data_IF_301879709465
#
_entry.id   IF_301879709465
#
_cell.length_a   1.000
_cell.length_b   1.000
_cell.length_c   1.000
_cell.angle_alpha   90.00
_cell.angle_beta   90.00
_cell.angle_gamma   90.00
#
_symmetry.space_group_name_H-M   'P 1'
#
loop_
_entity.id
_entity.type
_entity.pdbx_description
1 polymer ?
#
# COMPACT_ATOMS: atom_id res chain seq x y z
N UNK A 1 9.22 51.69 24.46
CA UNK A 1 10.57 51.06 24.60
C UNK A 1 10.94 49.62 23.02
N UNK A 2 11.46 50.52 22.70
CA UNK A 2 12.29 49.82 21.59
C UNK A 2 13.89 48.47 22.28
N UNK A 3 13.06 47.36 21.95
CA UNK A 3 14.42 46.81 22.14
C UNK A 3 15.35 46.08 21.00
N UNK A 4 16.27 47.08 20.87
CA UNK A 4 17.16 46.80 19.69
C UNK A 4 18.25 44.92 19.80
N UNK A 5 18.41 44.65 18.99
CA UNK A 5 19.20 43.33 18.92
C UNK A 5 20.54 43.87 18.39
N UNK A 6 21.64 43.25 19.00
CA UNK A 6 22.96 43.77 18.82
C UNK A 6 23.24 43.06 17.35
N UNK A 7 24.25 43.65 16.63
CA UNK A 7 24.81 42.80 15.68
C UNK A 7 25.63 42.07 15.64
N UNK A 8 25.75 41.09 14.69
CA UNK A 8 26.60 40.03 14.62
C UNK A 8 27.93 40.13 14.74
N UNK A 9 28.78 41.67 14.68
CA UNK A 9 29.63 41.90 14.13
C UNK A 9 30.08 42.61 15.94
N UNK A 10 29.58 42.69 16.54
CA UNK A 10 29.79 42.65 17.88
C UNK A 10 30.57 41.51 18.90
N UNK A 11 29.83 40.56 18.61
CA UNK A 11 30.51 39.49 19.22
C UNK A 11 31.83 38.74 19.22
N UNK A 12 32.80 39.17 18.04
CA UNK A 12 33.81 38.72 17.96
C UNK A 12 34.81 39.64 18.49
N UNK A 13 34.66 40.82 19.08
CA UNK A 13 35.84 41.56 19.50
C UNK A 13 36.13 41.13 21.28
N UNK A 14 35.20 39.86 21.77
CA UNK A 14 35.79 39.69 23.20
C UNK A 14 36.58 38.12 23.64
N UNK A 15 36.83 37.67 22.09
CA UNK A 15 38.12 36.87 22.37
C UNK A 15 38.94 36.99 21.89
N UNK A 16 39.75 37.61 22.20
CA UNK A 16 41.46 38.15 22.02
C UNK A 16 42.17 38.52 23.29
N UNK A 17 42.23 38.10 24.24
CA UNK A 17 43.16 38.12 25.31
C UNK A 17 43.31 36.78 26.62
N UNK A 18 44.11 36.29 26.38
CA UNK A 18 44.26 35.16 27.89
C UNK A 18 43.53 33.40 28.11
N UNK A 19 43.90 32.80 27.68
CA UNK A 19 43.33 31.25 27.92
C UNK A 19 43.37 30.17 26.94
N UNK A 20 43.80 29.99 25.73
CA UNK A 20 43.46 29.60 24.72
C UNK A 20 44.18 27.93 24.58
N UNK A 21 44.54 27.04 25.63
CA UNK A 21 44.69 26.39 25.70
C UNK A 21 44.01 24.87 26.43
N UNK A 22 42.73 25.24 27.19
CA UNK A 22 41.96 24.06 27.52
C UNK A 22 40.84 24.11 27.14
N UNK A 23 40.63 25.11 26.58
CA UNK A 23 39.13 25.36 25.86
C UNK A 23 39.13 24.37 24.37
N UNK A 24 39.89 24.47 23.54
CA UNK A 24 39.59 23.66 22.56
C UNK A 24 40.22 22.18 22.80
N UNK A 25 40.58 21.45 24.02
CA UNK A 25 40.57 20.16 24.12
C UNK A 25 38.95 19.37 24.77
N UNK A 26 38.58 20.37 24.94
CA UNK A 26 37.05 19.53 25.56
C UNK A 26 36.11 19.80 24.57
N UNK A 27 36.21 20.77 22.95
CA UNK A 27 35.29 20.94 21.73
C UNK A 27 35.72 19.36 21.04
N UNK A 28 37.31 18.90 21.22
CA UNK A 28 37.33 17.69 20.23
C UNK A 28 37.59 16.22 20.96
N UNK A 29 36.76 16.33 22.29
CA UNK A 29 36.75 15.19 22.53
C UNK A 29 35.05 14.59 22.73
N UNK A 30 33.82 15.63 22.64
CA UNK A 30 33.08 15.31 21.72
C UNK A 30 32.50 14.37 20.49
N UNK A 31 33.88 14.62 19.82
CA UNK A 31 33.73 13.52 18.70
C UNK A 31 34.23 12.33 18.58
N UNK A 32 34.97 11.74 19.64
CA UNK A 32 36.15 10.87 19.59
C UNK A 32 34.79 9.82 20.48
N UNK A 33 33.52 9.39 20.81
CA UNK A 33 32.97 9.12 21.75
C UNK A 33 32.52 7.56 20.69
N UNK A 34 33.73 6.81 19.80
CA UNK A 34 33.30 5.26 19.89
C UNK A 34 34.51 5.17 20.62
N UNK A 35 34.49 4.16 21.91
CA UNK A 35 35.09 3.84 22.84
C UNK A 35 34.93 2.11 22.37
N UNK A 36 35.97 2.02 21.68
CA UNK A 36 35.89 0.01 21.42
C UNK A 36 36.53 -0.55 23.16
N UNK A 37 35.16 -1.02 23.62
CA UNK A 37 35.78 -1.70 24.84
C UNK A 37 35.96 -2.59 24.89
N UNK A 38 36.83 -3.61 25.11
CA UNK A 38 37.11 -4.44 25.13
C UNK A 38 36.70 -5.37 26.43
N UNK A 39 35.33 -6.06 26.65
CA UNK A 39 35.20 -7.08 27.62
C UNK A 39 34.46 -8.09 27.68
N UNK A 40 34.59 -9.28 27.39
CA UNK A 40 33.62 -10.53 27.07
C UNK A 40 32.98 -10.67 28.02
N UNK A 41 31.78 -11.98 27.45
CA UNK A 41 31.06 -12.08 28.51
C UNK A 41 29.50 -11.53 28.40
N UNK A 42 28.69 -12.88 27.42
CA UNK A 42 27.29 -12.81 26.79
C UNK A 42 26.41 -12.28 25.48
N UNK A 43 26.67 -13.26 24.64
CA UNK A 43 26.13 -13.25 23.73
C UNK A 43 24.51 -13.73 23.69
N UNK A 44 23.61 -12.78 24.17
CA UNK A 44 21.97 -12.71 24.27
C UNK A 44 22.23 -11.40 23.20
N UNK A 45 21.77 -11.83 22.25
CA UNK A 45 21.28 -10.88 20.72
C UNK A 45 20.89 -9.68 20.68
N UNK A 46 22.00 -8.85 21.61
CA UNK A 46 21.31 -7.07 21.20
C UNK A 46 21.86 -6.95 20.20
N UNK A 47 21.40 -6.79 18.99
CA UNK A 47 22.05 -6.32 18.03
C UNK A 47 22.05 -4.38 18.29
N UNK A 48 23.55 -3.89 18.01
CA UNK A 48 23.29 -2.08 18.44
C UNK A 48 22.28 -1.50 17.60
N UNK A 49 20.90 -1.26 18.16
CA UNK A 49 20.12 -0.59 17.82
C UNK A 49 20.27 0.83 17.37
N UNK A 50 21.93 1.26 17.92
CA UNK A 50 22.10 2.86 18.20
C UNK A 50 21.25 3.42 19.55
N UNK A 51 21.06 4.63 18.91
CA UNK A 51 20.20 5.41 19.85
C UNK A 51 18.58 5.05 20.03
N UNK A 52 18.37 3.87 19.67
CA UNK A 52 16.66 3.95 19.79
C UNK A 52 16.40 3.08 20.75
N UNK A 53 15.29 3.32 21.42
CA UNK A 53 14.37 2.52 23.05
C UNK A 53 14.71 1.41 22.76
N UNK A 54 14.30 0.61 23.70
CA UNK A 54 14.64 -0.68 24.19
C UNK A 54 13.11 -1.16 23.40
N UNK A 55 13.31 -2.38 23.32
CA UNK A 55 11.62 -3.24 22.75
C UNK A 55 10.51 -2.54 23.26
N UNK A 56 9.75 -1.81 22.56
CA UNK A 56 8.50 -1.96 22.91
C UNK A 56 7.28 -2.98 22.97
N UNK A 57 6.48 -2.77 23.89
CA UNK A 57 5.42 -3.90 24.00
C UNK A 57 3.85 -2.98 23.23
N UNK A 58 4.68 -2.52 22.13
CA UNK A 58 3.32 -1.71 21.53
C UNK A 58 2.49 -2.74 20.52
N UNK A 59 1.29 -2.67 20.55
CA UNK A 59 0.09 -3.99 20.14
C UNK A 59 -0.49 -3.07 19.32
N UNK A 60 -0.26 -3.23 17.80
CA UNK A 60 -1.01 -2.81 16.68
C UNK A 60 -2.10 -3.56 16.26
N UNK A 61 -2.88 -2.84 16.00
CA UNK A 61 -4.13 -3.59 15.20
C UNK A 61 -4.92 -3.65 13.74
N UNK A 62 -4.55 -4.13 12.40
CA UNK A 62 -5.08 -4.31 11.60
C UNK A 62 -6.48 -4.57 11.06
N UNK A 63 -7.33 -3.49 10.89
CA UNK A 63 -8.45 -3.77 10.50
C UNK A 63 -9.02 -3.81 8.81
N UNK A 64 -9.26 -5.13 8.63
CA UNK A 64 -9.46 -5.91 7.11
C UNK A 64 -10.81 -6.16 6.92
N UNK A 65 -11.26 -5.68 5.58
CA UNK A 65 -12.51 -5.95 5.22
C UNK A 65 -12.78 -7.31 4.42
N UNK A 66 -11.40 -8.04 4.19
CA UNK A 66 -12.15 -9.58 3.57
C UNK A 66 -10.71 -10.40 4.30
N UNK A 67 -10.69 -10.34 5.38
CA UNK A 67 -9.30 -11.13 6.02
C UNK A 67 -8.87 -12.79 5.60
N UNK A 68 -9.54 -13.17 5.02
CA UNK A 68 -9.15 -14.51 4.31
C UNK A 68 -9.01 -14.77 3.21
N UNK A 69 -8.71 -13.47 1.99
CA UNK A 69 -8.68 -12.97 0.62
C UNK A 69 -6.68 -13.38 0.93
N UNK A 70 -6.49 -14.01 0.35
CA UNK A 70 -5.01 -14.37 -0.32
C UNK A 70 -4.75 -13.29 -0.80
N UNK A 71 -4.81 -12.38 -1.75
CA UNK A 71 -4.29 -10.88 -1.97
C UNK A 71 -3.92 -10.07 -0.58
N UNK A 72 -4.00 -10.20 0.61
CA UNK A 72 -3.69 -9.97 1.93
C UNK A 72 -2.45 -11.06 2.58
N UNK A 73 -2.05 -12.00 1.85
CA UNK A 73 -0.60 -12.82 2.13
C UNK A 73 0.54 -11.88 2.46
N UNK A 74 0.74 -11.17 1.12
CA UNK A 74 1.96 -10.19 1.35
C UNK A 74 1.95 -9.24 2.57
N UNK A 75 0.48 -8.76 2.60
CA UNK A 75 0.52 -7.43 3.27
C UNK A 75 0.92 -8.26 4.88
N UNK A 76 0.20 -9.36 5.22
CA UNK A 76 0.69 -10.18 6.49
C UNK A 76 1.99 -10.17 6.90
N UNK A 77 2.55 -10.88 5.77
CA UNK A 77 4.16 -10.85 5.62
C UNK A 77 4.52 -9.87 5.83
N UNK A 78 4.30 -8.21 4.96
CA UNK A 78 4.66 -7.04 5.37
C UNK A 78 4.78 -6.57 6.83
N UNK A 79 3.43 -6.73 7.29
CA UNK A 79 3.87 -6.23 8.55
C UNK A 79 4.13 -7.16 9.52
N UNK A 80 4.24 -8.45 9.54
CA UNK A 80 4.93 -8.78 10.22
C UNK A 80 6.66 -9.26 10.60
N UNK A 81 7.06 -8.75 9.19
CA UNK A 81 8.85 -8.45 9.04
C UNK A 81 9.34 -7.06 9.44
N UNK A 82 7.98 -6.16 9.49
CA UNK A 82 7.79 -4.66 10.10
C UNK A 82 7.92 -4.99 11.50
N UNK A 83 6.95 -5.49 11.86
CA UNK A 83 7.45 -6.25 13.50
C UNK A 83 8.53 -6.70 14.08
N UNK A 84 8.99 -7.24 13.34
CA UNK A 84 10.38 -8.40 13.42
C UNK A 84 11.46 -7.12 13.65
N UNK A 85 11.63 -6.26 12.64
CA UNK A 85 12.24 -4.80 12.37
C UNK A 85 12.61 -4.40 13.27
N UNK A 86 11.70 -4.08 13.79
CA UNK A 86 11.70 -3.43 14.63
C UNK A 86 11.36 -3.64 16.37
N UNK A 87 11.35 -4.73 16.33
CA UNK A 87 11.50 -5.71 17.41
C UNK A 87 9.83 -5.51 18.53
N UNK A 88 9.32 -4.95 17.67
CA UNK A 88 7.54 -5.20 18.69
C UNK A 88 6.93 -6.86 17.92
N UNK A 89 5.92 -6.79 19.26
CA UNK A 89 4.81 -7.99 18.95
C UNK A 89 3.94 -7.52 17.60
N UNK A 90 4.06 -8.91 16.65
CA UNK A 90 3.63 -9.02 15.35
C UNK A 90 2.15 -8.50 15.52
N UNK A 91 1.64 -7.33 15.07
CA UNK A 91 0.17 -6.85 14.69
C UNK A 91 -0.78 -7.77 15.18
N UNK A 92 -1.87 -7.80 15.38
CA UNK A 92 -2.94 -8.18 15.41
C UNK A 92 -3.70 -7.95 13.86
N UNK A 93 -4.37 -9.15 13.10
CA UNK A 93 -4.80 -8.81 12.33
C UNK A 93 -6.31 -9.34 12.35
N UNK A 94 -7.52 -8.38 12.20
CA UNK A 94 -9.05 -8.85 11.80
C UNK A 94 -9.60 -8.12 11.02
N UNK A 95 -11.55 -8.06 11.43
CA UNK A 95 -11.94 -7.22 10.73
C UNK A 95 -13.09 -8.23 10.12
N UNK A 96 -13.95 -8.18 8.88
CA UNK A 96 -14.94 -8.60 8.40
C UNK A 96 -13.94 -9.78 7.16
N UNK A 97 -14.73 -10.85 7.74
CA UNK A 97 -14.04 -12.06 5.98
C UNK A 97 -14.77 -11.71 5.07
N UNK A 98 -15.81 -10.84 4.91
CA UNK A 98 -17.36 -11.13 3.62
C UNK A 98 -17.62 -9.58 3.37
N UNK A 99 -16.38 -8.33 3.34
CA UNK A 99 -16.49 -6.85 3.51
C UNK A 99 -17.62 -6.87 3.91
N UNK A 100 -18.57 -7.37 5.51
CA UNK A 100 -18.86 -6.50 6.31
C UNK A 100 -18.63 -5.23 6.87
N UNK A 101 -18.83 -4.29 6.31
CA UNK A 101 -19.41 -2.89 7.24
C UNK A 101 -18.88 -3.04 8.89
N UNK A 102 -20.06 -3.71 9.17
CA UNK A 102 -20.27 -3.18 10.78
C UNK A 102 -19.50 -4.24 11.39
N UNK A 103 -19.33 -5.67 11.20
CA UNK A 103 -18.04 -6.36 11.43
C UNK A 103 -16.57 -5.73 11.83
N UNK A 104 -16.16 -4.98 10.73
CA UNK A 104 -15.56 -4.11 10.25
C UNK A 104 -15.44 -2.54 11.30
N UNK A 105 -16.71 -2.34 11.57
CA UNK A 105 -16.91 -1.31 12.54
C UNK A 105 -16.66 -1.55 14.03
N UNK A 106 -16.81 -2.72 13.96
CA UNK A 106 -16.76 -3.38 15.98
C UNK A 106 -15.53 -4.11 16.17
N UNK A 107 -14.89 -4.72 14.73
CA UNK A 107 -13.40 -4.59 15.27
C UNK A 107 -12.65 -3.53 15.89
N UNK A 108 -12.71 -2.21 15.02
CA UNK A 108 -11.87 -1.22 15.29
C UNK A 108 -12.49 -0.51 16.43
N UNK A 109 -13.72 -0.98 17.11
CA UNK A 109 -14.15 -0.53 18.46
C UNK A 109 -13.26 -1.33 19.83
N UNK A 110 -13.27 -2.76 19.13
CA UNK A 110 -12.58 -3.31 19.88
C UNK A 110 -11.37 -2.97 20.21
N UNK A 111 -10.43 -2.47 19.31
CA UNK A 111 -9.07 -2.24 19.47
C UNK A 111 -9.03 -1.06 19.84
N UNK A 112 -10.00 0.22 20.05
CA UNK A 112 -9.74 1.06 20.77
C UNK A 112 -10.24 1.08 22.11
N UNK A 113 -11.35 0.04 22.54
CA UNK A 113 -11.73 -0.20 23.78
C UNK A 113 -10.24 -1.22 24.77
N UNK A 114 -9.63 -1.68 24.25
CA UNK A 114 -8.57 -2.47 24.70
C UNK A 114 -7.21 -1.96 24.54
N UNK A 115 -6.99 -0.64 24.26
CA UNK A 115 -6.25 0.20 24.44
C UNK A 115 -4.92 0.05 23.45
N UNK A 116 -5.40 -0.29 22.02
CA UNK A 116 -4.47 -0.52 21.00
C UNK A 116 -3.39 0.51 21.16
N UNK A 117 -2.12 0.58 20.53
CA UNK A 117 -1.26 1.79 20.57
C UNK A 117 -1.19 2.33 19.37
N UNK A 118 -1.66 1.53 18.54
CA UNK A 118 -1.89 1.97 16.97
C UNK A 118 -3.12 0.97 16.21
N UNK A 119 -3.56 1.62 15.13
CA UNK A 119 -4.83 1.27 14.39
C UNK A 119 -4.49 1.33 12.89
N UNK A 120 -4.40 0.38 12.53
CA UNK A 120 -4.46 0.16 10.61
C UNK A 120 -5.46 -0.23 10.23
N UNK A 121 -6.34 0.81 8.97
CA UNK A 121 -7.86 -0.06 8.35
C UNK A 121 -8.07 0.33 7.29
N UNK A 122 -8.65 -0.41 6.47
CA UNK A 122 -8.61 -0.44 4.86
C UNK A 122 -10.03 0.40 5.17
N UNK A 123 -10.08 1.60 4.98
CA UNK A 123 -11.45 2.96 5.08
C UNK A 123 -12.26 2.72 4.08
N UNK A 124 -12.70 1.16 3.60
CA UNK A 124 -13.74 1.04 2.25
C UNK A 124 -15.37 1.40 2.38
N UNK A 125 -15.59 2.29 3.44
CA UNK A 125 -16.94 3.34 3.64
C UNK A 125 -16.48 4.64 4.02
N UNK A 126 -17.46 5.62 3.67
CA UNK A 126 -17.39 6.91 3.85
C UNK A 126 -18.13 7.41 5.20
N UNK A 127 -18.69 6.56 5.45
CA UNK A 127 -19.34 6.97 6.76
C UNK A 127 -19.39 6.41 8.20
N UNK A 128 -18.96 5.07 8.15
CA UNK A 128 -19.21 4.14 8.98
C UNK A 128 -17.75 4.17 10.12
N UNK A 129 -16.76 5.08 9.31
CA UNK A 129 -15.75 5.13 10.26
C UNK A 129 -15.20 6.02 11.28
N UNK A 130 -15.76 7.45 10.38
CA UNK A 130 -15.63 8.97 11.06
C UNK A 130 -15.95 8.32 12.24
N UNK A 131 -16.58 8.18 13.14
CA UNK A 131 -16.65 8.40 14.76
C UNK A 131 -15.54 7.59 14.96
N UNK A 132 -15.60 6.25 14.68
CA UNK A 132 -14.45 5.17 15.37
C UNK A 132 -13.11 6.10 15.12
N UNK A 133 -12.93 6.13 14.09
CA UNK A 133 -11.10 6.83 13.39
C UNK A 133 -11.48 8.03 15.09
N UNK A 134 -12.17 9.21 14.97
CA UNK A 134 -12.38 10.51 15.64
C UNK A 134 -11.96 9.35 17.19
N UNK A 135 -12.79 8.53 17.71
CA UNK A 135 -12.58 8.61 19.37
C UNK A 135 -11.18 7.87 19.10
N UNK A 136 -10.69 7.19 18.45
CA UNK A 136 -9.15 6.40 18.41
C UNK A 136 -8.15 7.47 18.92
N UNK A 137 -8.28 9.10 17.81
CA UNK A 137 -7.62 9.64 17.60
C UNK A 137 -7.68 11.11 19.17
N UNK A 138 -8.87 10.95 19.48
CA UNK A 138 -8.90 11.36 20.72
C UNK A 138 -8.42 10.38 22.22
N UNK A 139 -8.44 9.51 22.25
CA UNK A 139 -7.62 8.78 23.04
C UNK A 139 -6.46 8.71 22.62
N UNK A 140 -5.58 9.55 21.84
CA UNK A 140 -4.40 8.90 21.86
C UNK A 140 -3.93 7.87 20.90
N UNK A 141 -4.61 7.45 19.98
CA UNK A 141 -4.25 5.93 19.66
C UNK A 141 -4.07 6.94 17.53
N UNK A 142 -2.89 6.56 17.23
CA UNK A 142 -3.17 6.68 16.07
C UNK A 142 -3.98 5.72 15.02
N UNK A 143 -4.22 6.38 13.90
CA UNK A 143 -4.54 5.54 12.78
C UNK A 143 -4.46 5.96 11.77
N UNK A 144 -3.72 4.69 11.05
CA UNK A 144 -3.31 4.58 9.51
C UNK A 144 -4.51 4.57 8.49
N UNK A 145 -4.62 5.02 6.92
CA UNK A 145 -5.28 4.10 6.35
C UNK A 145 -4.95 3.11 5.40
N UNK A 146 -5.18 1.80 5.11
CA UNK A 146 -4.14 1.49 3.75
C UNK A 146 -4.91 0.86 3.40
N UNK A 147 -4.37 0.51 1.69
CA UNK A 147 -4.85 -0.56 0.82
C UNK A 147 -6.41 0.80 0.67
N UNK A 148 -7.21 0.75 1.14
CA UNK A 148 -8.48 1.68 0.64
C UNK A 148 -8.55 3.51 2.02
N UNK A 149 -8.74 4.33 0.83
CA UNK A 149 -8.73 5.85 2.21
C UNK A 149 -10.41 5.91 1.61
N UNK A 150 -10.85 7.16 2.73
CA UNK A 150 -12.19 7.34 3.06
C UNK A 150 -12.34 8.83 3.13
N UNK A 151 -12.96 9.72 2.32
CA UNK A 151 -13.19 10.72 2.31
C UNK A 151 -13.76 10.81 3.80
N UNK A 152 -13.38 12.50 4.52
CA UNK A 152 -13.92 12.85 5.83
C UNK A 152 -13.23 11.98 6.82
N UNK A 153 -12.73 10.85 6.90
CA UNK A 153 -12.42 9.60 8.20
C UNK A 153 -11.13 10.53 8.78
N UNK A 154 -10.26 11.37 8.13
CA UNK A 154 -9.57 11.97 8.22
C UNK A 154 -8.28 11.30 9.35
N UNK A 155 -8.02 9.93 9.05
CA UNK A 155 -6.59 8.78 9.26
C UNK A 155 -5.39 9.62 9.25
N UNK A 156 -4.19 9.94 10.05
CA UNK A 156 -2.96 10.34 10.39
C UNK A 156 -2.22 9.95 9.25
N UNK A 157 -1.94 9.13 7.77
CA UNK A 157 -1.89 9.01 6.71
C UNK A 157 -2.29 7.86 6.11
N UNK A 158 -2.11 7.59 4.81
CA UNK A 158 -2.68 7.05 3.83
C UNK A 158 -1.69 6.22 3.40
N UNK A 159 -1.25 4.69 3.26
CA UNK A 159 -0.67 4.04 2.40
C UNK A 159 -1.47 2.81 1.74
N UNK A 160 -1.03 2.95 0.60
CA UNK A 160 -1.71 2.14 -0.74
C UNK A 160 -1.52 3.08 -2.38
N UNK A 161 -2.37 2.12 -3.30
CA UNK A 161 -2.38 2.58 -4.14
C UNK A 161 -3.36 3.86 -4.80
N UNK A 162 -3.39 5.33 -5.41
CA UNK A 162 -3.66 5.77 -6.01
C UNK A 162 -4.81 4.94 -7.06
N UNK A 163 -6.00 5.14 -6.48
CA UNK A 163 -6.74 4.02 -6.63
C UNK A 163 -7.54 4.33 -8.25
N UNK A 164 -8.10 5.66 -8.30
CA UNK A 164 -8.47 6.42 -9.20
C UNK A 164 -7.34 6.52 -10.34
N UNK A 165 -6.49 6.65 -10.03
CA UNK A 165 -5.17 7.10 -11.19
C UNK A 165 -4.99 5.39 -12.04
N UNK A 166 -4.95 4.54 -10.91
CA UNK A 166 -4.66 2.91 -11.47
C UNK A 166 -5.68 2.61 -12.02
N UNK A 167 -6.94 2.92 -11.91
CA UNK A 167 -8.08 2.47 -13.22
C UNK A 167 -7.97 3.20 -14.14
N UNK A 168 -7.79 4.68 -14.03
CA UNK A 168 -7.37 5.45 -15.11
C UNK A 168 -6.32 5.12 -15.88
N UNK A 169 -5.36 4.58 -15.54
CA UNK A 169 -3.88 4.04 -16.77
C UNK A 169 -4.80 2.13 -17.31
N UNK A 170 -5.54 1.91 -16.29
CA UNK A 170 -5.96 0.85 -16.91
C UNK A 170 -6.49 0.74 -18.09
N UNK A 171 -7.68 2.15 -17.64
CA UNK A 171 -8.95 2.74 -19.56
C UNK A 171 -8.02 3.03 -20.18
N UNK A 172 -6.97 3.52 -20.28
CA UNK A 172 -5.98 3.77 -21.05
C UNK A 172 -5.21 2.86 -22.22
N UNK A 173 -4.62 1.51 -21.02
CA UNK A 173 -4.13 0.39 -21.48
C UNK A 173 -5.39 -0.04 -22.41
N UNK A 174 -6.40 -0.47 -21.86
CA UNK A 174 -7.59 -1.04 -22.82
C UNK A 174 -8.08 0.13 -23.79
N UNK A 175 -8.09 0.66 -23.79
CA UNK A 175 -8.10 1.87 -25.08
C UNK A 175 -7.10 1.62 -25.97
N UNK A 176 -5.58 1.28 -25.90
CA UNK A 176 -5.09 0.61 -26.69
C UNK A 176 -5.43 -0.43 -27.60
N UNK A 177 -5.92 -1.23 -27.10
CA UNK A 177 -6.72 -2.28 -27.76
C UNK A 177 -8.01 -2.61 -28.56
N UNK A 178 -8.72 -1.89 -27.47
CA UNK A 178 -10.39 -2.08 -27.49
C UNK A 178 -10.58 -0.59 -27.87
N UNK A 179 -11.12 -0.12 -29.52
CA UNK A 179 -11.34 1.21 -29.86
C UNK A 179 -13.11 1.19 -29.62
N UNK A 180 -14.04 0.41 -29.91
CA UNK A 180 -15.08 0.09 -29.59
C UNK A 180 -15.97 -1.10 -29.36
N UNK A 181 -17.28 -0.80 -29.33
CA UNK A 181 -17.65 -2.39 -28.66
C UNK A 181 -18.47 -2.26 -26.84
N UNK A 182 -18.09 -3.13 -26.54
CA UNK A 182 -18.89 -3.29 -24.58
C UNK A 182 -17.58 -4.21 -24.28
N UNK A 183 -17.36 -3.65 -23.13
CA UNK A 183 -16.42 -4.64 -22.56
C UNK A 183 -17.40 -4.99 -21.20
N UNK A 184 -16.51 -5.98 -20.86
CA UNK A 184 -17.51 -6.52 -19.37
C UNK A 184 -16.67 -6.38 -18.08
N UNK A 185 -16.57 -5.31 -16.65
CA UNK A 185 -15.82 -5.09 -15.31
C UNK A 185 -16.40 -5.21 -14.54
N UNK A 186 -15.79 -6.55 -13.79
CA UNK A 186 -16.12 -7.17 -13.05
C UNK A 186 -15.94 -6.19 -11.62
N UNK A 187 -16.27 -5.78 -10.17
CA UNK A 187 -16.10 -5.18 -9.02
C UNK A 187 -17.04 -6.27 -8.17
N UNK A 188 -16.22 -6.40 -7.14
CA UNK A 188 -16.51 -7.12 -5.55
C UNK A 188 -17.64 -6.38 -4.97
N UNK A 189 -17.44 -4.84 -5.04
CA UNK A 189 -18.05 -4.44 -3.82
C UNK A 189 -18.33 -2.60 -4.67
N UNK A 190 -19.51 -3.15 -5.46
CA UNK A 190 -19.97 -1.39 -5.79
C UNK A 190 -20.19 -0.24 -4.92
N UNK A 191 -19.52 1.23 -4.98
CA UNK A 191 -19.63 2.16 -4.33
C UNK A 191 -18.72 1.20 -2.80
N UNK A 192 -17.56 0.80 -2.77
CA UNK A 192 -16.60 0.14 -2.08
C UNK A 192 -15.06 1.26 -2.35
N UNK A 193 -14.84 1.89 -1.63
CA UNK A 193 -13.90 2.65 -1.52
C UNK A 193 -12.28 1.85 -2.35
N UNK A 194 -12.60 1.26 -1.84
CA UNK A 194 -11.01 0.24 -2.47
C UNK A 194 -11.38 -0.24 -4.07
N UNK A 195 -12.92 0.14 -4.37
CA UNK A 195 -12.39 -0.40 -5.90
C UNK A 195 -13.44 0.26 -6.76
N UNK A 196 -14.50 1.09 -6.24
CA UNK A 196 -15.03 1.63 -7.36
C UNK A 196 -14.50 3.22 -7.74
N UNK A 197 -13.22 3.81 -7.09
CA UNK A 197 -12.17 4.62 -7.92
C UNK A 197 -12.00 4.08 -9.24
N UNK A 198 -11.21 2.76 -9.05
CA UNK A 198 -10.51 2.07 -10.14
C UNK A 198 -11.50 2.06 -11.48
N UNK A 199 -12.85 2.01 -10.77
CA UNK A 199 -13.68 1.71 -11.61
C UNK A 199 -14.46 2.88 -12.52
N UNK A 200 -14.26 3.82 -11.95
CA UNK A 200 -14.57 5.42 -12.39
C UNK A 200 -13.43 6.01 -13.20
N UNK A 201 -12.52 5.50 -12.77
CA UNK A 201 -10.74 5.81 -13.12
C UNK A 201 -10.99 5.14 -14.73
N UNK A 202 -11.44 4.04 -14.75
CA UNK A 202 -11.61 3.31 -16.18
C UNK A 202 -12.73 3.87 -16.95
N UNK A 203 -13.94 4.48 -16.40
CA UNK A 203 -14.71 4.82 -17.61
C UNK A 203 -14.43 6.36 -17.77
N UNK A 204 -13.44 7.08 -17.50
CA UNK A 204 -13.17 8.32 -17.44
C UNK A 204 -11.95 8.33 -18.50
N UNK A 205 -11.07 7.27 -18.19
CA UNK A 205 -10.18 7.15 -19.55
C UNK A 205 -10.53 6.83 -20.68
N UNK A 206 -11.51 5.89 -20.62
CA UNK A 206 -12.27 5.21 -21.97
C UNK A 206 -13.20 6.22 -22.98
N UNK A 207 -14.06 7.40 -22.16
CA UNK A 207 -14.57 8.44 -22.42
C UNK A 207 -13.95 9.38 -23.23
N UNK A 208 -12.88 9.53 -22.78
CA UNK A 208 -11.52 10.36 -23.63
C UNK A 208 -10.86 9.48 -24.95
N UNK A 209 -10.28 8.88 -24.59
CA UNK A 209 -9.33 7.61 -25.34
C UNK A 209 -10.10 6.65 -26.33
N UNK A 210 -11.37 5.95 -26.24
CA UNK A 210 -12.02 5.13 -26.40
C UNK A 210 -13.21 5.69 -26.83
N UNK A 211 -14.18 6.36 -26.88
CA UNK A 211 -15.55 7.08 -26.76
C UNK A 211 -16.39 5.71 -27.05
N UNK A 212 -15.97 5.40 -28.33
CA UNK A 212 -17.00 4.11 -28.63
C UNK A 212 -17.23 2.64 -27.81
N UNK A 213 -16.00 3.02 -26.81
CA UNK A 213 -16.36 1.39 -26.03
C UNK A 213 -17.81 2.02 -24.88
N UNK A 214 -18.45 0.92 -24.79
CA UNK A 214 -19.65 0.96 -23.39
C UNK A 214 -18.98 -0.18 -22.67
N UNK A 215 -19.01 0.30 -21.50
CA UNK A 215 -18.37 -0.34 -19.83
C UNK A 215 -19.88 -0.93 -19.57
N UNK A 216 -19.84 -2.30 -19.39
CA UNK A 216 -20.94 -3.29 -18.58
C UNK A 216 -19.91 -3.82 -17.25
N UNK A 217 -20.53 -2.47 -16.44
CA UNK A 217 -20.24 -3.35 -14.74
C UNK A 217 -20.51 -4.19 -13.98
N UNK A 218 -20.33 -5.52 -14.12
CA UNK A 218 -20.75 -6.65 -12.87
C UNK A 218 -20.51 -6.46 -11.61
N UNK A 219 -21.61 -6.29 -10.69
CA UNK A 219 -21.44 -7.08 -9.09
C UNK A 219 -21.12 -8.14 -9.06
N UNK A 220 -19.53 -9.14 -8.44
CA UNK A 220 -19.51 -10.05 -8.34
C UNK A 220 -19.09 -10.30 -6.95
N UNK A 221 -19.55 -9.76 -6.20
CA UNK A 221 -19.38 -10.10 -4.81
C UNK A 221 -17.85 -10.22 -4.45
N UNK A 222 -17.90 -10.03 -3.22
CA UNK A 222 -16.73 -10.28 -1.82
C UNK A 222 -15.73 -11.73 -1.71
N UNK A 223 -16.99 -12.70 -2.61
CA UNK A 223 -16.58 -14.35 -2.37
C UNK A 223 -15.91 -14.78 -3.91
N UNK A 224 -14.73 -15.45 -3.43
CA UNK A 224 -14.00 -15.72 -4.95
C UNK A 224 -15.12 -17.05 -5.39
N UNK A 225 -15.95 -18.02 -5.06
CA UNK A 225 -16.56 -18.29 -6.02
C UNK A 225 -18.01 -17.85 -6.62
N UNK A 226 -18.14 -17.17 -5.58
CA UNK A 226 -19.85 -16.22 -6.39
C UNK A 226 -18.83 -15.15 -8.05
N UNK A 227 -17.91 -14.49 -7.42
CA UNK A 227 -17.02 -14.00 -8.39
C UNK A 227 -16.81 -14.49 -10.11
N UNK A 228 -16.71 -15.99 -10.38
CA UNK A 228 -16.59 -16.65 -11.11
C UNK A 228 -17.39 -17.11 -11.78
N UNK A 229 -18.95 -16.97 -11.00
CA UNK A 229 -20.15 -17.54 -11.25
C UNK A 229 -20.76 -16.00 -12.28
N UNK A 230 -20.53 -14.83 -11.18
CA UNK A 230 -20.99 -13.71 -11.59
C UNK A 230 -20.95 -13.17 -13.07
N UNK A 231 -19.28 -13.18 -13.84
CA UNK A 231 -18.67 -13.07 -14.57
C UNK A 231 -18.70 -13.99 -15.72
N UNK A 232 -19.49 -15.17 -15.54
CA UNK A 232 -19.62 -15.84 -16.71
C UNK A 232 -21.16 -15.94 -16.77
N UNK A 233 -22.19 -15.83 -15.74
CA UNK A 233 -23.15 -15.09 -16.40
C UNK A 233 -23.65 -13.62 -17.26
N UNK A 234 -22.38 -12.93 -16.74
CA UNK A 234 -21.80 -11.92 -17.13
C UNK A 234 -21.96 -11.95 -18.92
N UNK A 235 -20.60 -12.85 -19.01
CA UNK A 235 -19.80 -13.33 -20.28
C UNK A 235 -21.41 -13.73 -21.31
N UNK A 236 -22.06 -15.33 -20.41
CA UNK A 236 -22.91 -15.71 -21.21
C UNK A 236 -24.35 -14.61 -21.60
N UNK A 237 -24.51 -13.74 -21.04
CA UNK A 237 -25.51 -12.49 -21.20
C UNK A 237 -24.61 -11.44 -22.70
N UNK A 238 -23.89 -12.09 -22.81
CA UNK A 238 -23.04 -10.62 -23.86
C UNK A 238 -21.54 -11.15 -24.11
N UNK A 239 -22.18 -12.47 -25.65
CA UNK A 239 -20.39 -13.07 -25.84
C UNK A 239 -20.07 -12.69 -27.08
N UNK A 240 -20.52 -10.85 -27.41
CA UNK A 240 -19.81 -9.82 -28.31
C UNK A 240 -18.87 -8.82 -27.93
N UNK A 241 -18.71 -9.48 -26.28
CA UNK A 241 -17.77 -8.49 -25.50
C UNK A 241 -16.30 -7.94 -25.98
N UNK A 242 -15.80 -7.34 -26.62
CA UNK A 242 -14.54 -7.39 -26.58
C UNK A 242 -13.31 -7.34 -25.53
N UNK A 243 -13.54 -7.28 -24.37
CA UNK A 243 -12.96 -7.54 -23.42
C UNK A 243 -13.68 -8.33 -21.82
N UNK A 244 -12.86 -8.13 -21.15
CA UNK A 244 -13.50 -8.83 -19.53
C UNK A 244 -11.79 -8.37 -18.92
N UNK A 245 -12.68 -7.70 -18.05
CA UNK A 245 -12.19 -7.04 -16.88
C UNK A 245 -12.32 -6.89 -15.42
N UNK A 246 -11.00 -6.59 -14.77
CA UNK A 246 -12.03 -6.05 -13.19
C UNK A 246 -10.84 -5.13 -12.42
N UNK A 247 -12.00 -5.17 -11.51
CA UNK A 247 -10.63 -4.10 -10.46
C UNK A 247 -10.95 -4.37 -9.17
N UNK A 248 -10.71 -5.52 -9.15
CA UNK A 248 -10.24 -6.23 -7.59
C UNK A 248 -9.30 -7.59 -7.89
N UNK A 249 -8.71 -8.43 -7.22
CA UNK A 249 -7.83 -9.73 -6.99
C UNK A 249 -9.11 -10.77 -7.65
N UNK A 250 -10.22 -11.66 -6.96
CA UNK A 250 -11.07 -12.33 -7.11
C UNK A 250 -11.45 -12.39 -8.43
N UNK A 251 -12.05 -11.17 -8.58
CA UNK A 251 -12.92 -10.79 -10.24
C UNK A 251 -11.88 -11.16 -11.49
N UNK A 252 -10.49 -10.71 -10.92
CA UNK A 252 -9.50 -10.41 -12.00
C UNK A 252 -9.29 -12.05 -12.46
N UNK A 253 -8.83 -13.02 -11.17
CA UNK A 253 -8.66 -14.57 -11.04
C UNK A 253 -10.06 -14.92 -11.75
N UNK A 254 -11.29 -14.56 -11.85
CA UNK A 254 -12.19 -15.00 -12.59
C UNK A 254 -12.29 -14.54 -14.05
N UNK A 255 -11.62 -13.73 -14.21
CA UNK A 255 -11.53 -12.98 -15.70
C UNK A 255 -10.86 -14.22 -16.21
N UNK A 256 -10.09 -14.36 -15.83
CA UNK A 256 -7.94 -15.62 -16.33
C UNK A 256 -8.74 -16.77 -16.46
N UNK A 257 -9.63 -17.47 -15.63
CA UNK A 257 -10.24 -18.67 -15.41
C UNK A 257 -11.61 -19.12 -16.56
N UNK A 258 -12.29 -17.66 -16.93
CA UNK A 258 -13.37 -18.20 -17.45
C UNK A 258 -13.04 -17.64 -19.11
N UNK A 259 -11.79 -16.83 -19.33
CA UNK A 259 -11.09 -16.74 -20.88
C UNK A 259 -10.45 -18.14 -21.05
N UNK A 260 -9.80 -19.10 -20.17
CA UNK A 260 -9.44 -19.98 -20.52
C UNK A 260 -10.20 -21.51 -20.58
N UNK A 261 -11.48 -21.30 -19.82
CA UNK A 261 -12.32 -22.19 -19.84
C UNK A 261 -13.14 -22.38 -21.31
N UNK A 262 -13.58 -21.18 -21.80
CA UNK A 262 -14.56 -20.77 -22.45
C UNK A 262 -13.29 -20.90 -23.86
N UNK A 263 -11.82 -21.03 -24.27
CA UNK A 263 -11.34 -21.59 -24.87
C UNK A 263 -11.23 -19.90 -25.61
N UNK A 264 -11.10 -18.48 -25.11
CA UNK A 264 -11.46 -17.50 -25.63
C UNK A 264 -9.83 -16.88 -25.33
N UNK A 265 -9.16 -17.71 -25.22
CA UNK A 265 -7.41 -17.23 -25.18
C UNK A 265 -7.13 -16.42 -26.28
N UNK A 266 -6.35 -15.52 -27.05
CA UNK A 266 -6.31 -14.34 -27.95
C UNK A 266 -7.28 -13.80 -28.59
N UNK A 267 -8.42 -14.22 -28.65
CA UNK A 267 -9.67 -14.13 -28.89
C UNK A 267 -10.56 -12.75 -28.66
N UNK A 268 -10.43 -12.50 -27.36
CA UNK A 268 -11.22 -11.82 -26.55
C UNK A 268 -9.93 -10.89 -25.57
N UNK A 269 -10.10 -9.65 -25.03
CA UNK A 269 -8.50 -8.91 -24.16
C UNK A 269 -9.33 -9.43 -22.83
N UNK A 270 -8.49 -9.41 -21.87
CA UNK A 270 -8.43 -9.27 -20.38
C UNK A 270 -7.69 -8.58 -19.97
N UNK A 271 -7.84 -8.10 -18.59
CA UNK A 271 -6.88 -8.18 -17.52
C UNK A 271 -7.37 -7.45 -16.58
N UNK A 272 -6.55 -7.09 -15.25
CA UNK A 272 -7.37 -6.46 -14.28
C UNK A 272 -5.96 -6.26 -13.00
N UNK A 273 -6.52 -6.39 -11.89
CA UNK A 273 -5.68 -6.12 -10.45
C UNK A 273 -5.03 -7.55 -10.13
N UNK A 274 -4.15 -6.62 -9.41
CA UNK A 274 -3.52 -8.10 -8.18
C UNK A 274 -2.71 -9.53 -8.73
N UNK A 275 -2.41 -9.87 -7.52
CA UNK A 275 -1.43 -11.22 -8.20
C UNK A 275 -1.84 -12.33 -7.62
N UNK A 276 -2.91 -12.61 -7.46
CA UNK A 276 -3.68 -14.10 -7.13
C UNK A 276 -2.73 -15.30 -8.57
N UNK A 277 -2.73 -16.89 -7.99
CA UNK A 277 -2.38 -17.51 -8.51
C UNK A 277 -2.99 -17.95 -10.53
N UNK A 278 -4.02 -17.86 -10.19
CA UNK A 278 -4.58 -17.77 -11.12
C UNK A 278 -4.66 -16.83 -12.16
N UNK A 279 -4.35 -15.64 -11.52
CA UNK A 279 -4.11 -14.50 -12.44
C UNK A 279 -2.74 -14.24 -13.04
N UNK A 280 -1.93 -14.34 -12.21
CA UNK A 280 -0.19 -15.03 -12.88
C UNK A 280 -0.40 -15.96 -13.86
N UNK A 281 -0.75 -17.18 -13.63
CA UNK A 281 -1.20 -17.89 -14.68
C UNK A 281 -1.69 -17.32 -15.71
N UNK A 282 -2.74 -16.72 -15.59
CA UNK A 282 -3.97 -16.02 -16.77
C UNK A 282 -2.73 -15.17 -17.40
N UNK A 283 -2.04 -14.43 -16.81
CA UNK A 283 -1.07 -13.63 -17.74
C UNK A 283 0.17 -14.55 -18.44
N UNK A 284 0.20 -15.31 -17.41
CA UNK A 284 1.84 -16.25 -18.10
C UNK A 284 1.26 -17.24 -19.51
N UNK A 285 0.04 -17.20 -19.55
CA UNK A 285 -0.50 -18.39 -20.72
C UNK A 285 -1.13 -17.20 -21.60
N UNK A 286 -1.31 -16.13 -21.41
CA UNK A 286 -2.13 -14.92 -22.20
C UNK A 286 -3.70 -15.10 -22.51
N UNK A 287 -3.91 -15.65 -21.32
CA UNK A 287 -5.38 -15.84 -21.15
C UNK A 287 -5.81 -14.32 -20.79
N UNK A 288 -4.60 -12.91 -19.70
CA UNK A 288 -4.74 -11.84 -19.51
C UNK A 288 -3.57 -11.34 -20.25
N UNK A 289 -3.90 -10.31 -21.11
CA UNK A 289 -2.80 -9.40 -21.04
C UNK A 289 -2.15 -8.64 -20.45
N UNK A 290 -2.82 -8.32 -19.21
CA UNK A 290 -1.90 -7.62 -18.42
C UNK A 290 -2.84 -7.79 -16.73
N UNK A 291 -1.83 -7.55 -15.50
CA UNK A 291 -2.50 -7.53 -14.33
C UNK A 291 -1.89 -5.94 -14.11
N UNK A 292 -2.21 -5.40 -12.74
CA UNK A 292 -1.96 -4.48 -12.12
C UNK A 292 -1.04 -5.00 -10.84
N UNK A 293 0.31 -4.87 -10.25
CA UNK A 293 0.47 -4.68 -9.12
C UNK A 293 0.56 -3.38 -7.85
N UNK A 294 -0.13 -3.38 -7.41
CA UNK A 294 -0.54 -2.01 -6.50
C UNK A 294 0.43 -2.20 -4.94
N UNK A 295 1.71 -3.62 -5.11
CA UNK A 295 2.78 -3.60 -4.01
C UNK A 295 1.71 -3.68 -2.44
N UNK A 296 1.07 -4.73 -1.96
CA UNK A 296 0.67 -4.89 -1.11
C UNK A 296 1.19 -5.27 0.30
N UNK A 297 2.53 -6.20 -0.19
CA UNK A 297 3.48 -5.97 1.21
C UNK A 297 4.04 -4.66 1.06
N UNK A 298 4.09 -3.61 0.70
CA UNK A 298 4.44 -2.40 1.38
C UNK A 298 3.38 -1.37 2.10
N UNK A 299 2.15 -1.99 1.66
CA UNK A 299 0.46 -1.45 2.51
C UNK A 299 0.86 -1.65 3.96
N UNK A 300 1.81 -2.95 4.60
CA UNK A 300 1.68 -3.57 5.55
C UNK A 300 2.49 -3.19 6.21
N UNK A 301 3.57 -3.16 5.77
CA UNK A 301 5.16 -3.02 6.08
C UNK A 301 5.17 -1.49 6.35
N UNK A 302 4.81 -0.71 5.61
CA UNK A 302 4.78 0.77 6.38
C UNK A 302 3.82 1.11 6.83
N UNK A 303 2.34 0.33 7.44
CA UNK A 303 1.74 0.95 7.57
C UNK A 303 2.17 0.66 9.82
N UNK A 304 2.88 -0.69 9.55
CA UNK A 304 3.32 -0.83 10.77
C UNK A 304 4.32 0.57 11.31
N UNK A 305 5.69 0.65 10.25
CA UNK A 305 6.63 1.85 10.30
C UNK A 305 6.35 3.30 10.92
N UNK A 306 5.20 3.58 10.14
CA UNK A 306 4.09 4.76 10.60
C UNK A 306 3.25 5.10 11.91
N UNK A 307 2.85 3.87 11.98
CA UNK A 307 2.79 3.48 13.28
C UNK A 307 3.86 3.60 14.47
N UNK A 308 4.74 2.81 14.35
CA UNK A 308 5.90 2.66 15.64
C UNK A 308 6.83 4.34 15.15
N UNK A 309 7.02 5.11 14.52
CA UNK A 309 7.34 6.41 14.38
C UNK A 309 6.64 7.53 14.98
N UNK A 310 5.06 6.86 14.45
CA UNK A 310 4.57 8.39 15.45
C UNK A 310 4.68 8.08 16.75
N UNK A 311 4.31 6.84 17.31
CA UNK A 311 4.58 6.26 19.09
C UNK A 311 5.73 7.04 19.57
N UNK A 312 7.04 6.69 18.94
CA UNK A 312 8.08 6.76 18.77
C UNK A 312 8.46 8.72 19.25
N UNK A 313 7.59 9.34 18.38
CA UNK A 313 8.06 10.54 18.44
C UNK A 313 7.15 11.39 18.86
N UNK A 314 6.02 11.17 19.32
CA UNK A 314 4.73 11.96 19.46
C UNK A 314 3.94 12.27 18.13
N UNK A 315 4.62 12.33 17.40
CA UNK A 315 4.06 13.58 16.06
C UNK A 315 3.78 12.32 14.38
N UNK A 316 3.24 12.65 13.60
CA UNK A 316 3.54 11.97 12.35
C UNK A 316 4.64 12.46 11.49
N UNK A 317 6.17 10.79 11.21
CA UNK A 317 7.19 11.63 10.95
C UNK A 317 7.00 10.93 9.05
N UNK A 318 5.94 10.42 8.75
CA UNK A 318 5.57 10.23 7.24
C UNK A 318 4.92 10.81 6.23
N UNK A 319 4.92 10.72 5.19
CA UNK A 319 4.11 11.85 4.22
C UNK A 319 2.70 11.08 4.47
N UNK A 320 1.68 12.26 4.22
CA UNK A 320 0.05 11.96 4.75
C UNK A 320 -0.38 11.08 3.38
N UNK A 321 0.13 11.01 2.48
CA UNK A 321 -0.28 9.78 1.31
C UNK A 321 0.75 9.08 0.91
N UNK A 322 0.99 7.73 0.99
CA UNK A 322 2.27 6.99 0.18
C UNK A 322 1.37 5.90 -0.68
N UNK A 323 1.71 6.96 -1.96
CA UNK A 323 1.67 5.24 -2.72
C UNK A 323 2.55 4.17 -3.14
N UNK A 324 2.11 3.26 -2.72
CA UNK A 324 2.84 1.74 -2.62
C UNK A 324 3.32 1.46 -4.83
N UNK A 325 2.63 2.11 -5.56
CA UNK A 325 2.67 1.58 -6.74
C UNK A 325 1.86 1.45 -7.77
N UNK A 326 1.91 1.36 -9.08
CA UNK A 326 1.62 0.59 -10.16
C UNK A 326 2.12 0.25 -10.77
N UNK A 327 2.13 -1.43 -11.14
CA UNK A 327 3.19 -1.95 -11.95
C UNK A 327 2.37 -2.28 -13.19
N UNK A 328 2.32 -2.51 -13.88
CA UNK A 328 1.60 -3.47 -15.00
C UNK A 328 2.76 -4.63 -15.58
N UNK A 329 1.93 -5.58 -14.75
CA UNK A 329 2.40 -7.50 -15.52
C UNK A 329 1.93 -7.65 -16.28
N UNK A 330 2.81 -7.81 -17.31
CA UNK A 330 2.30 -8.28 -18.10
C UNK A 330 3.18 -9.95 -18.50
N UNK A 331 3.38 -10.61 -20.02
CA UNK A 331 3.72 -11.48 -20.71
C UNK A 331 5.14 -11.49 -20.55
N UNK A 332 6.25 -10.20 -20.80
CA UNK A 332 7.46 -9.93 -20.70
C UNK A 332 7.88 -9.71 -19.48
N UNK A 333 7.09 -8.93 -18.32
CA UNK A 333 7.60 -9.47 -16.92
C UNK A 333 7.42 -10.48 -15.97
N UNK A 334 6.09 -11.33 -15.97
CA UNK A 334 5.08 -12.16 -15.42
C UNK A 334 6.19 -12.84 -14.28
N UNK A 335 7.20 -13.60 -15.69
CA UNK A 335 8.60 -14.31 -14.62
C UNK A 335 8.63 -13.82 -13.55
N UNK A 336 8.74 -12.88 -13.29
CA UNK A 336 9.38 -12.63 -11.66
C UNK A 336 8.75 -12.56 -10.66
N UNK A 337 6.81 -12.41 -11.24
CA UNK A 337 6.00 -13.25 -9.88
C UNK A 337 5.61 -14.64 -9.97
N UNK A 338 5.91 -15.67 -10.79
CA UNK A 338 5.64 -16.80 -11.06
C UNK A 338 6.38 -17.98 -9.66
N UNK A 339 7.15 -17.28 -9.36
CA UNK A 339 8.19 -17.87 -7.84
C UNK A 339 7.83 -16.87 -6.60
N UNK A 340 6.82 -15.92 -6.58
CA UNK A 340 7.18 -15.75 -5.84
C UNK A 340 5.92 -16.03 -4.40
N UNK A 341 7.00 -16.90 -3.46
CA UNK A 341 6.51 -16.97 -2.34
C UNK A 341 7.30 -16.29 -1.25
N UNK A 342 7.60 -15.19 -2.44
CA UNK A 342 7.79 -14.25 -0.95
C UNK A 342 7.90 -13.53 -0.41
N UNK A 343 8.29 -12.92 0.26
CA UNK A 343 7.92 -11.79 1.47
C UNK A 343 7.86 -10.59 0.81
N UNK A 344 8.37 -10.63 -0.12
CA UNK A 344 8.38 -9.16 -1.63
C UNK A 344 7.72 -9.87 -2.71
N UNK A 345 7.07 -8.86 -3.57
CA UNK A 345 6.37 -9.23 -4.48
C UNK A 345 7.55 -9.55 -5.82
N UNK A 346 7.32 -10.76 -6.28
CA UNK A 346 8.46 -10.94 -7.37
C UNK A 346 9.71 -11.65 -6.78
N UNK A 347 10.01 -11.94 -6.11
CA UNK A 347 11.44 -13.18 -5.78
C UNK A 347 11.26 -14.29 -5.04
N UNK A 348 11.93 -15.01 -5.67
CA UNK A 348 11.66 -16.60 -5.29
C UNK A 348 12.95 -16.97 -4.01
N UNK A 349 13.88 -16.15 -3.93
CA UNK A 349 14.75 -15.61 -2.92
C UNK A 349 14.93 -14.31 -2.31
N UNK A 350 13.79 -13.78 -1.44
CA UNK A 350 13.76 -12.31 -0.89
C UNK A 350 14.41 -11.59 -1.78
N UNK A 351 14.84 -11.70 -2.99
CA UNK A 351 15.58 -10.52 -3.99
C UNK A 351 14.52 -9.64 -4.14
N UNK A 352 14.38 -8.37 -4.04
CA UNK A 352 13.58 -7.28 -4.75
C UNK A 352 13.49 -7.49 -5.90
N UNK A 353 12.44 -7.41 -6.31
CA UNK A 353 11.77 -6.84 -7.67
C UNK A 353 13.34 -5.87 -8.07
N UNK A 354 14.33 -6.52 -9.06
CA UNK A 354 15.39 -5.44 -9.47
C UNK A 354 14.57 -3.95 -9.63
N UNK A 355 14.22 -3.43 -9.10
CA UNK A 355 13.92 -2.03 -9.44
C UNK A 355 15.23 -1.47 -10.61
N UNK A 356 14.75 -0.53 -11.53
CA UNK A 356 15.91 0.62 -12.48
C UNK A 356 16.86 0.67 -11.72
N UNK A 357 18.19 0.17 -12.30
CA UNK A 357 19.59 0.19 -11.49
C UNK A 357 19.41 2.20 -11.41
N UNK A 358 18.50 2.98 -11.84
CA UNK A 358 18.89 4.26 -11.69
C UNK A 358 17.55 4.55 -11.24
N UNK A 359 17.36 5.98 -10.49
CA UNK A 359 16.46 6.89 -10.10
C UNK A 359 16.55 7.39 -11.43
N UNK A 360 14.95 7.92 -12.44
CA UNK A 360 14.43 8.47 -13.22
C UNK A 360 14.98 10.28 -12.54
N UNK A 361 16.03 10.95 -13.76
CA UNK A 361 16.01 11.90 -12.86
C UNK A 361 15.15 13.24 -13.87
N UNK A 362 14.53 14.17 -13.18
CA UNK A 362 13.61 15.27 -13.39
C UNK A 362 14.01 15.49 -14.60
N UNK A 363 12.82 15.67 -15.77
CA UNK A 363 13.58 16.67 -17.17
C UNK A 363 14.52 17.59 -16.49
N UNK A 364 15.93 18.57 -17.60
CA UNK A 364 16.35 18.81 -16.84
C UNK A 364 15.67 20.92 -17.19
N UNK A 365 14.82 20.84 -17.60
CA UNK A 365 13.70 21.47 -17.82
C UNK A 365 13.03 22.13 -16.09
N UNK A 366 13.25 21.01 -15.45
CA UNK A 366 12.85 21.18 -14.23
C UNK A 366 14.02 21.77 -13.09
N UNK A 367 15.16 21.08 -13.89
CA UNK A 367 16.19 21.50 -12.61
C UNK A 367 16.81 23.15 -12.78
N UNK A 368 16.32 23.48 -13.85
CA UNK A 368 16.81 25.02 -14.23
C UNK A 368 16.11 25.95 -13.90
N UNK A 369 14.93 25.71 -12.38
CA UNK A 369 14.34 26.80 -12.13
C UNK A 369 14.63 27.35 -10.87
#
# INVERSE_FOLDING_TARGET
MEYSTPSRRTALKFLGAGGGAAAAAALLSACSGVQEGQGGGDTSGSGNRGNFPERQDWRFVFVNHVTTNSFFVPTKTGLADAAALLGIPEPQWTGSTNGNISEMANAMETAINSNAHGIAIALTDNAAFVEPTRNALAKGIPVIAYNANAANNYPLAYVGQDLYLSGFRMGQRIAEDVKSGSIIVGISQPGGNNVQPRLDGIIDALKQAAPGVTVQSVNTGAEQAGELNAMTAAYDGNTGAQGIYAVDAGSTEACAKLITDRGLTGRIRGGGFDLLEGTINGVDSGALDFTIDQSPYLQGFLSVLYLYLFRLSGTLVAPPETNTGLTFVTKENVGLYKTANSKFEGGPNNDPIQMPAAIPLPPASVLDR
#
